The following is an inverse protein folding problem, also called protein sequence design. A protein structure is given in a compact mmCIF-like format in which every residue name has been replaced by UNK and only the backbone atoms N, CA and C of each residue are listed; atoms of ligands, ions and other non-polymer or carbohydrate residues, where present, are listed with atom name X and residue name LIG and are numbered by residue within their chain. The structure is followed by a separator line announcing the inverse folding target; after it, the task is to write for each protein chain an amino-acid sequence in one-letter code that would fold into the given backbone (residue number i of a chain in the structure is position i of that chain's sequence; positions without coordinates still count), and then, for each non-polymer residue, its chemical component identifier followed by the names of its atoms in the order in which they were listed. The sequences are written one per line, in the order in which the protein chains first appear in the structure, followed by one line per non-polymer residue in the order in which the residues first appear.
data_IF_527841079196
#
_entry.id   IF_527841079196
#
_cell.length_a   1.000
_cell.length_b   1.000
_cell.length_c   1.000
_cell.angle_alpha   90.00
_cell.angle_beta   90.00
_cell.angle_gamma   90.00
#
_symmetry.space_group_name_H-M   'P 1'
#
loop_
_entity.id
_entity.type
_entity.pdbx_description
1 polymer ?
#
# COMPACT_ATOMS: atom_id res chain seq x y z
N UNK A 1 7.11 11.70 24.68
CA UNK A 1 7.32 11.63 22.75
C UNK A 1 6.12 12.65 22.27
N UNK A 2 6.20 12.92 20.83
CA UNK A 2 4.90 13.80 20.44
C UNK A 2 4.40 13.35 20.29
N UNK A 3 3.03 13.91 20.12
CA UNK A 3 1.55 13.06 20.32
C UNK A 3 1.19 12.42 18.50
N UNK A 4 1.86 13.04 17.43
CA UNK A 4 1.70 12.19 16.59
C UNK A 4 2.62 10.88 16.25
N UNK A 5 3.72 11.15 16.71
CA UNK A 5 4.72 10.13 16.37
C UNK A 5 4.68 8.81 18.01
N UNK A 6 3.34 8.89 19.08
CA UNK A 6 3.19 8.21 19.75
C UNK A 6 2.20 7.40 19.01
N UNK A 7 1.18 8.51 17.96
CA UNK A 7 0.58 7.33 17.45
C UNK A 7 1.23 6.75 16.41
N UNK A 8 1.77 6.93 15.48
CA UNK A 8 3.03 6.48 14.42
C UNK A 8 3.18 5.32 14.96
N UNK A 9 4.06 5.68 16.58
CA UNK A 9 4.15 4.07 17.37
C UNK A 9 3.75 2.75 17.62
N UNK A 10 2.54 3.33 18.22
CA UNK A 10 1.25 2.62 18.61
C UNK A 10 0.59 2.05 17.22
N UNK A 11 0.87 2.39 16.45
CA UNK A 11 0.06 1.76 15.22
C UNK A 11 0.81 0.97 14.56
N UNK A 12 2.64 1.10 14.82
CA UNK A 12 3.01 0.42 13.93
C UNK A 12 3.37 -1.00 15.04
N UNK A 13 2.91 -1.46 16.39
CA UNK A 13 2.68 -2.56 17.38
C UNK A 13 1.57 -2.87 17.51
N UNK A 14 0.39 -2.32 17.53
CA UNK A 14 -1.02 -2.51 17.55
C UNK A 14 -1.59 -3.08 16.45
N UNK A 15 -0.97 -2.74 15.27
CA UNK A 15 -1.67 -2.93 13.80
C UNK A 15 -2.99 -2.00 13.41
N UNK A 16 -3.53 -1.04 14.35
CA UNK A 16 -4.38 -0.10 14.16
C UNK A 16 -3.96 1.13 14.73
N UNK A 17 -4.73 2.35 14.89
CA UNK A 17 -4.44 3.57 14.98
C UNK A 17 -5.43 3.61 16.62
N UNK A 18 -4.88 4.37 17.54
CA UNK A 18 -5.12 4.20 18.80
C UNK A 18 -6.52 5.02 18.61
N UNK A 19 -7.04 4.40 19.80
CA UNK A 19 -8.56 5.51 20.42
C UNK A 19 -8.23 6.37 20.77
N UNK A 20 -9.66 7.60 20.90
CA UNK A 20 -9.28 8.81 21.96
C UNK A 20 -9.32 8.32 23.00
N UNK A 21 -9.62 7.38 23.81
CA UNK A 21 -8.97 7.28 24.91
C UNK A 21 -7.84 6.72 25.09
N UNK A 22 -7.17 5.83 24.41
CA UNK A 22 -5.79 5.51 24.61
C UNK A 22 -4.80 6.84 24.30
N UNK A 23 -4.77 7.76 23.80
CA UNK A 23 -4.29 8.54 23.58
C UNK A 23 -4.67 9.39 24.91
N UNK A 24 -5.55 9.45 25.53
CA UNK A 24 -5.74 10.19 26.81
C UNK A 24 -5.16 9.10 28.18
N UNK A 25 -5.21 7.97 27.55
CA UNK A 25 -4.79 7.43 28.99
C UNK A 25 -2.71 7.75 28.69
N UNK A 26 -2.43 7.39 27.68
CA UNK A 26 -1.08 7.61 27.64
C UNK A 26 -0.48 8.96 27.67
N UNK A 27 -0.98 10.32 27.46
CA UNK A 27 -1.13 11.65 28.06
C UNK A 27 -0.84 11.52 29.39
N UNK A 28 -2.15 10.82 29.76
CA UNK A 28 -1.99 10.94 31.88
C UNK A 28 -0.69 10.48 32.04
N UNK A 29 -0.03 8.89 31.39
CA UNK A 29 1.00 8.54 31.91
C UNK A 29 2.00 8.80 31.46
N UNK A 30 2.08 10.36 30.95
CA UNK A 30 3.42 10.77 30.88
C UNK A 30 4.53 10.67 29.04
N UNK A 31 3.87 9.51 28.69
CA UNK A 31 4.10 8.61 26.95
C UNK A 31 4.04 9.63 26.39
N UNK A 32 2.96 10.26 26.25
CA UNK A 32 2.79 11.69 25.09
C UNK A 32 2.86 12.87 25.88
N UNK A 33 4.08 14.10 25.44
CA UNK A 33 4.50 15.40 26.04
C UNK A 33 3.20 16.05 25.15
N UNK A 34 2.02 16.43 25.42
CA UNK A 34 1.25 17.43 25.11
C UNK A 34 2.39 18.92 25.73
N UNK A 35 2.65 19.59 24.58
CA UNK A 35 2.55 20.86 24.63
C UNK A 35 1.23 21.61 24.29
N UNK A 36 0.77 21.92 26.07
CA UNK A 36 -0.28 22.95 26.44
C UNK A 36 0.39 24.18 25.43
N UNK A 37 0.33 24.80 24.78
CA UNK A 37 0.71 26.27 24.11
C UNK A 37 0.02 27.19 25.30
N UNK A 38 0.92 27.25 26.18
CA UNK A 38 0.61 28.23 27.65
C UNK A 38 1.19 29.94 26.88
N UNK A 39 0.12 30.41 27.41
CA UNK A 39 0.02 31.93 27.15
C UNK A 39 0.32 32.37 27.79
N UNK A 40 1.71 32.43 28.12
CA UNK A 40 2.18 33.28 29.54
C UNK A 40 3.52 33.83 28.23
N UNK A 41 4.39 34.72 28.59
CA UNK A 41 5.13 35.23 27.64
C UNK A 41 6.91 35.17 28.63
N UNK A 42 7.35 34.53 28.98
CA UNK A 42 8.89 34.57 29.93
C UNK A 42 9.88 34.27 28.79
N UNK A 43 10.32 35.15 28.19
CA UNK A 43 11.37 35.58 28.06
C UNK A 43 12.56 34.64 28.52
N UNK A 44 13.69 33.77 28.34
CA UNK A 44 15.18 33.72 28.11
C UNK A 44 15.24 32.67 27.13
N UNK A 45 16.57 32.96 26.17
CA UNK A 45 17.80 32.00 25.52
C UNK A 45 17.30 30.80 25.51
N UNK A 46 17.09 30.73 23.83
CA UNK A 46 17.80 29.29 23.58
C UNK A 46 17.05 29.79 21.24
N UNK A 47 17.15 30.22 20.80
CA UNK A 47 16.90 30.60 19.45
C UNK A 47 18.08 30.07 18.99
N UNK A 48 18.54 28.78 18.35
CA UNK A 48 18.83 28.26 17.64
C UNK A 48 19.28 27.02 17.16
N UNK A 49 18.54 26.06 17.75
CA UNK A 49 18.94 24.44 18.00
C UNK A 49 17.29 24.33 17.84
N UNK A 50 16.53 24.29 16.17
CA UNK A 50 15.55 23.43 16.44
C UNK A 50 14.58 23.98 15.62
N UNK A 51 15.02 24.03 13.59
CA UNK A 51 14.44 24.32 12.94
C UNK A 51 14.44 23.02 11.66
N UNK A 52 15.50 22.34 11.49
CA UNK A 52 15.86 21.15 10.33
C UNK A 52 14.71 20.06 10.38
N UNK A 53 14.27 19.28 11.66
CA UNK A 53 13.89 18.23 11.91
C UNK A 53 12.67 18.40 11.66
N UNK A 54 11.46 19.25 10.89
CA UNK A 54 10.01 19.33 11.16
C UNK A 54 9.85 18.76 9.65
N UNK A 55 11.07 19.37 8.80
CA UNK A 55 10.72 18.73 7.13
C UNK A 55 10.93 18.01 7.12
N UNK A 56 11.65 16.87 7.53
CA UNK A 56 11.66 15.42 7.23
C UNK A 56 10.64 15.19 7.31
N UNK A 57 9.90 15.26 8.55
CA UNK A 57 8.90 14.46 9.05
C UNK A 57 7.51 14.88 7.55
N UNK A 58 7.28 16.04 7.70
CA UNK A 58 6.34 15.94 6.30
C UNK A 58 6.60 14.94 5.29
N UNK A 59 7.80 15.18 4.84
CA UNK A 59 8.76 14.63 3.49
C UNK A 59 8.36 13.24 3.62
N UNK A 60 8.41 12.46 4.70
CA UNK A 60 8.42 11.09 4.97
C UNK A 60 6.73 10.45 4.71
N UNK A 61 5.64 11.71 5.33
CA UNK A 61 4.43 10.93 4.86
C UNK A 61 3.96 11.07 3.79
N UNK A 62 4.33 12.04 3.02
CA UNK A 62 4.09 12.55 1.48
C UNK A 62 4.52 11.28 0.68
N UNK A 63 6.46 10.90 0.67
CA UNK A 63 6.68 9.59 0.27
C UNK A 63 5.90 8.33 0.26
N UNK A 64 5.16 7.89 1.75
CA UNK A 64 4.63 7.08 1.80
C UNK A 64 3.22 6.89 1.01
N UNK A 65 2.76 7.99 0.74
CA UNK A 65 1.38 8.20 0.27
C UNK A 65 1.80 8.16 -1.41
N UNK A 66 3.03 8.43 -2.09
CA UNK A 66 3.38 8.42 -3.23
C UNK A 66 3.76 6.78 -3.09
N UNK A 67 4.38 6.41 -2.28
CA UNK A 67 4.81 4.91 -2.74
C UNK A 67 3.05 4.20 -2.71
N UNK A 68 2.17 4.54 -2.05
CA UNK A 68 0.65 3.76 -1.84
C UNK A 68 0.51 3.85 -3.77
N UNK A 69 0.21 5.03 -4.09
CA UNK A 69 -0.34 5.12 -5.18
C UNK A 69 0.45 4.62 -6.56
N UNK A 70 1.87 4.45 -6.25
CA UNK A 70 2.52 4.00 -7.27
C UNK A 70 2.62 2.63 -7.31
N UNK A 71 2.54 1.78 -6.31
CA UNK A 71 2.27 0.38 -5.68
C UNK A 71 0.67 -0.13 -6.53
N UNK A 72 -0.69 1.00 -6.58
CA UNK A 72 -1.55 0.83 -6.50
C UNK A 72 -1.76 0.92 -8.42
N UNK A 73 -0.35 1.47 -9.07
CA UNK A 73 -1.15 1.86 -10.48
C UNK A 73 -0.14 0.60 -10.80
N UNK A 74 1.11 -0.30 -10.48
CA UNK A 74 1.63 -1.42 -10.48
C UNK A 74 0.65 -2.70 -10.65
N UNK A 75 0.11 -2.55 -9.66
CA UNK A 75 -0.92 -3.68 -9.26
C UNK A 75 -1.91 -3.89 -10.35
N UNK A 76 -2.82 -2.58 -10.90
CA UNK A 76 -3.62 -2.21 -11.73
C UNK A 76 -3.33 -2.67 -13.13
N UNK A 77 -1.52 -2.33 -13.58
CA UNK A 77 -1.02 -2.70 -14.90
C UNK A 77 -0.64 -3.59 -14.83
N UNK A 78 -0.57 -4.81 -13.62
CA UNK A 78 0.10 -6.56 -13.47
C UNK A 78 -1.38 -7.00 -13.68
N UNK A 79 -2.83 -6.69 -13.07
CA UNK A 79 -4.38 -7.19 -13.36
C UNK A 79 -4.08 -7.55 -14.90
N UNK A 80 -4.13 -6.02 -15.76
CA UNK A 80 -4.54 -6.03 -17.35
C UNK A 80 -3.48 -7.07 -17.44
N UNK A 81 -1.95 -6.98 -17.54
CA UNK A 81 -1.26 -7.71 -18.31
C UNK A 81 -1.46 -9.86 -17.77
N UNK A 82 -2.09 -9.99 -16.63
CA UNK A 82 -2.80 -10.89 -16.32
C UNK A 82 -3.85 -11.40 -17.31
N UNK A 83 -5.08 -10.64 -17.34
CA UNK A 83 -5.66 -10.58 -18.13
C UNK A 83 -5.61 -10.85 -19.63
N UNK A 84 -4.71 -10.11 -20.24
CA UNK A 84 -4.31 -10.06 -21.97
C UNK A 84 -3.73 -11.51 -21.75
N UNK A 85 -3.02 -11.93 -20.95
CA UNK A 85 -2.33 -12.93 -21.56
C UNK A 85 -3.24 -14.56 -20.64
N UNK A 86 -4.41 -14.23 -20.24
CA UNK A 86 -5.47 -15.67 -19.58
C UNK A 86 -5.76 -15.62 -21.46
N UNK A 87 -6.49 -14.51 -21.49
CA UNK A 87 -7.05 -14.31 -22.80
C UNK A 87 -6.24 -14.68 -24.34
N UNK A 88 -5.40 -14.60 -24.37
CA UNK A 88 -4.40 -15.26 -24.93
C UNK A 88 -4.06 -16.38 -25.34
N UNK A 89 -3.97 -17.04 -24.02
CA UNK A 89 -3.76 -18.45 -23.84
C UNK A 89 -5.37 -19.05 -24.32
N UNK A 90 -6.58 -18.55 -24.22
CA UNK A 90 -7.94 -18.88 -24.03
C UNK A 90 -7.89 -19.13 -25.64
N UNK A 91 -7.72 -18.26 -26.27
CA UNK A 91 -7.29 -18.02 -28.01
C UNK A 91 -6.90 -19.20 -28.79
N UNK A 92 -5.36 -19.38 -27.86
CA UNK A 92 -4.72 -20.51 -28.70
C UNK A 92 -5.98 -21.77 -28.09
N UNK A 93 -6.00 -22.42 -26.89
CA UNK A 93 -6.76 -23.26 -26.40
C UNK A 93 -7.51 -23.68 -27.89
N UNK A 94 -8.51 -22.31 -28.15
CA UNK A 94 -9.74 -22.63 -28.88
C UNK A 94 -9.12 -23.15 -30.17
N UNK A 95 -8.32 -22.63 -30.78
CA UNK A 95 -7.63 -22.94 -32.31
C UNK A 95 -7.37 -24.26 -32.04
N UNK A 96 -6.28 -24.94 -30.82
CA UNK A 96 -6.10 -25.95 -30.71
C UNK A 96 -6.57 -26.81 -30.92
N UNK A 97 -8.18 -27.00 -30.29
CA UNK A 97 -9.05 -27.40 -30.16
C UNK A 97 -9.97 -27.90 -31.56
N UNK A 98 -10.13 -26.80 -32.12
CA UNK A 98 -10.39 -27.06 -33.45
C UNK A 98 -9.51 -27.55 -34.28
N UNK A 99 -8.40 -27.13 -34.08
CA UNK A 99 -7.13 -28.24 -35.17
C UNK A 99 -7.56 -29.77 -35.39
N UNK A 100 -7.20 -30.02 -33.47
CA UNK A 100 -7.04 -31.70 -33.12
C UNK A 100 -8.71 -32.07 -33.63
N UNK A 101 -9.73 -31.58 -33.55
CA UNK A 101 -10.95 -32.05 -33.72
C UNK A 101 -10.71 -32.11 -35.62
N UNK A 102 -10.37 -31.52 -36.17
CA UNK A 102 -10.42 -31.64 -38.04
C UNK A 102 -9.52 -32.96 -38.53
N UNK A 103 -8.21 -32.87 -37.48
CA UNK A 103 -7.32 -33.87 -37.20
C UNK A 103 -7.54 -34.87 -37.53
N UNK A 104 -8.81 -35.13 -35.79
CA UNK A 104 -9.50 -36.40 -35.91
C UNK A 104 -10.22 -36.87 -36.84
N UNK A 105 -11.25 -36.05 -37.05
CA UNK A 105 -12.10 -36.01 -38.78
C UNK A 105 -11.55 -36.94 -39.59
N UNK A 106 -10.72 -35.99 -40.11
CA UNK A 106 -9.62 -36.47 -40.82
C UNK A 106 -9.28 -38.19 -40.96
N UNK A 107 -8.86 -38.54 -39.62
CA UNK A 107 -8.11 -39.78 -39.89
C UNK A 107 -9.43 -40.78 -39.27
N UNK A 108 -10.49 -40.37 -39.04
CA UNK A 108 -11.62 -41.11 -39.31
C UNK A 108 -12.42 -41.65 -40.39
N UNK A 109 -11.99 -40.70 -41.15
CA UNK A 109 -12.96 -40.56 -42.56
C UNK A 109 -11.51 -41.33 -43.22
N UNK A 110 -10.38 -41.33 -42.96
CA UNK A 110 -9.47 -42.44 -43.72
C UNK A 110 -9.21 -43.99 -43.43
N UNK A 111 -9.70 -44.08 -42.41
CA UNK A 111 -9.77 -45.19 -41.44
C UNK A 111 -11.39 -45.92 -41.98
N UNK A 112 -12.28 -45.33 -42.03
CA UNK A 112 -13.48 -45.93 -42.65
C UNK A 112 -13.42 -46.35 -44.23
N UNK A 113 -12.27 -45.72 -44.50
CA UNK A 113 -12.34 -45.30 -46.49
C UNK A 113 -11.60 -46.79 -47.00
N UNK A 114 -10.97 -47.34 -45.55
CA UNK A 114 -10.05 -48.52 -46.00
C UNK A 114 -10.90 -50.12 -45.39
#
# INVERSE_FOLDING_TARGET
MNREEWIDYYESINGHKPSISEVYEAEKNGDIFVISESSSPLTIGNQDFMSNHSLNYHKKSAWRSLWNVLTFIFSVLWGLVKLAFSLALFIVNIILTIFFFFVRIIGFVFLLSR
#
